data_IF_113467446590
#
_entry.id   IF_113467446590
#
_cell.length_a   1.000
_cell.length_b   1.000
_cell.length_c   1.000
_cell.angle_alpha   90.00
_cell.angle_beta   90.00
_cell.angle_gamma   90.00
#
_symmetry.space_group_name_H-M   'P 1'
#
loop_
_entity.id
_entity.type
_entity.pdbx_description
1 polymer ?
#
# COMPACT_ATOMS: atom_id res chain seq x y z
N UNK A 1 0.43 -60.07 -17.34
CA UNK A 1 0.03 -59.24 -16.03
C UNK A 1 1.27 -58.92 -15.47
N UNK A 2 1.46 -57.27 -16.27
CA UNK A 2 2.77 -56.66 -15.23
C UNK A 2 2.10 -55.70 -14.68
N UNK A 3 2.51 -55.67 -13.51
CA UNK A 3 2.40 -54.32 -12.59
C UNK A 3 3.41 -53.69 -13.02
N UNK A 4 3.11 -52.16 -12.77
CA UNK A 4 4.04 -51.23 -13.48
C UNK A 4 4.22 -50.65 -12.44
N UNK A 5 5.42 -50.87 -11.50
CA UNK A 5 5.77 -49.91 -10.28
C UNK A 5 5.84 -48.60 -10.85
N UNK A 6 5.39 -47.63 -11.32
CA UNK A 6 5.63 -46.13 -10.73
C UNK A 6 4.94 -45.36 -9.99
N UNK A 7 5.64 -45.35 -9.07
CA UNK A 7 5.94 -44.36 -7.77
C UNK A 7 5.80 -43.26 -8.75
N UNK A 8 4.85 -42.10 -8.55
CA UNK A 8 5.19 -40.64 -8.63
C UNK A 8 6.33 -40.19 -7.38
N UNK A 9 7.60 -39.76 -8.28
CA UNK A 9 8.41 -39.31 -7.53
C UNK A 9 8.05 -37.99 -7.39
N UNK A 10 7.11 -37.52 -6.40
CA UNK A 10 7.04 -36.37 -6.49
C UNK A 10 7.91 -35.35 -5.99
N UNK A 11 8.35 -34.31 -6.94
CA UNK A 11 10.10 -33.36 -6.44
C UNK A 11 10.12 -33.48 -5.30
N UNK A 12 11.22 -33.56 -4.40
CA UNK A 12 11.67 -33.24 -3.40
C UNK A 12 11.47 -31.73 -3.09
N UNK A 13 10.55 -31.13 -2.53
CA UNK A 13 10.06 -29.22 -2.23
C UNK A 13 11.52 -29.37 -1.71
N UNK A 14 12.34 -28.51 -2.00
CA UNK A 14 13.58 -28.12 -1.59
C UNK A 14 13.17 -27.40 -0.37
N UNK A 15 12.07 -26.60 0.58
CA UNK A 15 11.78 -26.03 1.20
C UNK A 15 11.13 -27.68 2.60
N UNK A 16 10.70 -28.72 2.27
CA UNK A 16 10.82 -29.60 2.98
C UNK A 16 11.16 -30.27 3.83
N UNK A 17 12.73 -30.21 3.44
CA UNK A 17 13.75 -31.07 3.93
C UNK A 17 14.74 -29.91 4.90
N UNK A 18 13.91 -28.74 4.88
CA UNK A 18 14.81 -27.41 5.49
C UNK A 18 13.87 -27.48 6.73
N UNK A 19 12.61 -27.60 6.27
CA UNK A 19 11.00 -27.69 7.56
C UNK A 19 11.77 -28.83 8.47
N UNK A 20 11.68 -30.34 7.67
CA UNK A 20 11.90 -31.28 8.96
C UNK A 20 13.31 -31.36 9.42
N UNK A 21 14.50 -30.33 9.06
CA UNK A 21 15.63 -30.28 9.27
C UNK A 21 15.43 -28.86 11.09
N UNK A 22 14.95 -27.94 10.86
CA UNK A 22 14.73 -27.56 11.52
C UNK A 22 13.70 -27.78 12.87
N UNK A 23 12.61 -28.27 12.16
CA UNK A 23 11.56 -29.16 13.20
C UNK A 23 10.17 -28.03 12.80
N UNK A 24 9.24 -29.02 12.38
CA UNK A 24 7.83 -28.23 11.87
C UNK A 24 7.30 -27.35 12.85
N UNK A 25 7.66 -27.73 14.53
CA UNK A 25 7.09 -27.03 15.41
C UNK A 25 7.73 -25.69 15.76
N UNK A 26 8.66 -25.92 15.48
CA UNK A 26 9.62 -23.90 15.55
C UNK A 26 8.76 -23.14 14.45
N UNK A 27 9.04 -24.22 13.00
CA UNK A 27 8.00 -22.92 12.15
C UNK A 27 6.75 -22.77 12.58
N UNK A 28 5.92 -23.63 12.94
CA UNK A 28 4.43 -23.01 13.01
C UNK A 28 4.32 -22.25 14.32
N UNK A 29 5.34 -22.08 15.39
CA UNK A 29 5.67 -21.12 16.47
C UNK A 29 5.56 -19.72 15.94
N UNK A 30 6.74 -19.98 14.64
CA UNK A 30 7.28 -18.64 14.45
C UNK A 30 5.87 -17.48 13.26
N UNK A 31 5.30 -18.65 12.85
CA UNK A 31 4.51 -18.03 11.97
C UNK A 31 2.77 -17.84 12.41
N UNK A 32 2.23 -18.52 13.14
CA UNK A 32 1.50 -18.54 14.48
C UNK A 32 1.51 -16.97 14.58
N UNK A 33 2.46 -16.89 15.67
CA UNK A 33 3.12 -15.64 16.86
C UNK A 33 3.23 -14.39 15.87
N UNK A 34 3.33 -14.42 14.40
CA UNK A 34 3.62 -13.41 13.32
C UNK A 34 2.22 -13.18 12.54
N UNK A 35 1.06 -14.42 12.57
CA UNK A 35 0.05 -14.47 12.13
C UNK A 35 -0.69 -12.46 11.49
N UNK A 36 -1.32 -12.38 12.45
CA UNK A 36 -1.66 -10.91 13.03
C UNK A 36 -0.80 -9.85 12.11
N UNK A 37 0.42 -9.99 12.48
CA UNK A 37 1.51 -8.83 11.84
C UNK A 37 1.48 -8.88 9.72
N UNK A 38 1.32 -10.45 9.66
CA UNK A 38 0.93 -10.66 8.15
C UNK A 38 -0.62 -10.17 7.54
N UNK A 39 -1.30 -10.09 8.89
CA UNK A 39 -2.47 -9.58 8.50
C UNK A 39 -2.48 -8.17 8.03
N UNK A 40 -1.95 -7.09 9.20
CA UNK A 40 -2.21 -5.98 9.27
C UNK A 40 -0.74 -5.91 8.40
N UNK A 41 0.07 -6.02 7.51
CA UNK A 41 0.76 -5.71 6.43
C UNK A 41 0.09 -5.94 5.24
N UNK A 42 -0.51 -7.59 5.22
CA UNK A 42 -1.52 -7.37 4.10
C UNK A 42 -2.71 -5.91 3.82
N UNK A 43 -2.83 -5.56 4.94
CA UNK A 43 -3.97 -4.20 4.97
C UNK A 43 -3.41 -3.44 4.56
N UNK A 44 -2.47 -2.69 4.70
CA UNK A 44 -1.93 -1.78 4.47
C UNK A 44 -1.27 -1.74 3.13
N UNK A 45 -0.84 -2.94 2.49
CA UNK A 45 -1.03 -3.03 1.00
C UNK A 45 -1.71 -3.04 0.52
N UNK A 46 -3.10 -3.45 0.86
CA UNK A 46 -4.43 -3.18 0.12
C UNK A 46 -4.61 -1.50 -0.24
N UNK A 47 -4.54 -1.05 1.58
CA UNK A 47 -4.67 0.55 1.29
C UNK A 47 -3.67 1.19 0.32
N UNK A 48 -2.91 1.31 0.24
CA UNK A 48 -1.87 1.39 -0.82
C UNK A 48 -1.98 1.40 -2.02
N UNK A 49 -1.90 0.08 -2.39
CA UNK A 49 -3.05 -0.26 -4.08
C UNK A 49 -4.28 0.60 -4.34
N UNK A 50 -5.23 0.68 -3.07
CA UNK A 50 -6.35 1.49 -3.58
C UNK A 50 -5.98 2.97 -3.24
N UNK A 51 -5.03 3.71 -2.95
CA UNK A 51 -4.64 5.14 -3.27
C UNK A 51 -3.74 4.88 -4.53
N UNK A 52 -3.20 4.08 -5.19
CA UNK A 52 -2.87 4.30 -6.26
C UNK A 52 -3.36 4.03 -7.64
N UNK A 53 -4.61 3.12 -7.48
CA UNK A 53 -5.73 3.16 -8.27
C UNK A 53 -6.46 4.31 -8.63
N UNK A 54 -6.75 5.43 -7.59
CA UNK A 54 -7.34 6.10 -7.37
C UNK A 54 -6.44 7.47 -8.43
N UNK A 55 -5.03 7.58 -7.76
CA UNK A 55 -3.86 8.18 -8.58
C UNK A 55 -3.83 8.25 -9.95
N UNK A 56 -3.91 6.76 -10.39
CA UNK A 56 -3.50 6.31 -12.01
C UNK A 56 -5.06 7.23 -12.61
N UNK A 57 -6.04 6.74 -11.91
CA UNK A 57 -7.36 7.12 -13.03
C UNK A 57 -7.74 8.44 -12.85
N UNK A 58 -6.90 9.16 -12.01
CA UNK A 58 -7.11 10.71 -11.94
C UNK A 58 -6.32 11.29 -13.11
N UNK A 59 -4.94 10.51 -12.96
CA UNK A 59 -3.52 11.04 -13.98
C UNK A 59 -3.92 10.58 -15.49
N UNK A 60 -4.42 9.23 -15.84
CA UNK A 60 -4.78 8.72 -17.20
C UNK A 60 -5.97 9.76 -17.68
N UNK A 61 -6.94 9.87 -16.82
CA UNK A 61 -8.07 10.36 -17.34
C UNK A 61 -8.11 11.92 -17.29
N UNK A 62 -8.11 12.62 -18.79
CA UNK A 62 -8.08 14.02 -18.95
C UNK A 62 -9.26 14.65 -18.42
N UNK A 63 -10.38 14.37 -18.59
CA UNK A 63 -11.62 14.56 -18.18
C UNK A 63 -11.64 14.69 -16.17
N UNK A 64 -11.49 13.77 -16.02
CA UNK A 64 -10.98 13.61 -14.33
C UNK A 64 -10.37 14.11 -13.74
N UNK A 65 -8.90 14.21 -14.29
CA UNK A 65 -8.29 15.24 -14.34
C UNK A 65 -8.40 16.72 -14.09
N UNK A 66 -9.24 17.38 -15.31
CA UNK A 66 -10.13 18.51 -15.29
C UNK A 66 -10.66 19.11 -13.74
N UNK A 67 -11.87 17.76 -13.88
CA UNK A 67 -12.91 17.45 -12.18
C UNK A 67 -12.12 18.18 -11.07
N UNK A 68 -10.78 17.28 -10.94
CA UNK A 68 -10.05 16.88 -9.65
C UNK A 68 -9.31 18.44 -9.38
N UNK A 69 -8.60 19.14 -10.71
CA UNK A 69 -8.05 19.89 -10.56
C UNK A 69 -9.25 21.78 -10.59
N UNK A 70 -10.24 21.81 -10.80
CA UNK A 70 -11.22 22.16 -10.56
C UNK A 70 -11.51 22.27 -8.84
N UNK A 71 -12.32 20.78 -8.84
CA UNK A 71 -12.25 20.68 -7.49
C UNK A 71 -11.33 21.62 -6.15
N UNK A 72 -9.96 21.16 -6.82
CA UNK A 72 -8.95 21.76 -5.75
C UNK A 72 -8.91 22.84 -5.66
N UNK A 73 -8.97 24.00 -6.87
CA UNK A 73 -8.94 25.45 -6.92
C UNK A 73 -10.17 25.29 -6.03
N UNK A 74 -11.39 25.58 -5.98
CA UNK A 74 -12.49 26.01 -5.43
C UNK A 74 -12.33 25.30 -3.71
N UNK A 75 -11.86 23.88 -3.15
CA UNK A 75 -11.21 23.98 -2.20
C UNK A 75 -10.18 24.65 -1.73
N UNK A 76 -9.69 25.71 -2.57
CA UNK A 76 -7.99 26.14 -2.05
C UNK A 76 -6.77 25.22 -1.75
N UNK A 77 -6.67 24.07 -2.09
CA UNK A 77 -6.06 23.05 -1.42
C UNK A 77 -4.73 23.53 -2.10
N UNK A 78 -3.48 23.46 -1.31
CA UNK A 78 -2.46 23.75 -1.75
C UNK A 78 -1.43 22.81 -1.79
N UNK A 79 -0.24 22.13 -2.57
CA UNK A 79 0.39 21.66 -2.71
C UNK A 79 1.04 20.30 -3.74
N UNK A 80 -0.44 20.64 -5.09
CA UNK A 80 -0.15 20.54 -6.30
C UNK A 80 -0.77 19.22 -6.59
N UNK A 81 -0.53 18.35 -7.57
CA UNK A 81 -1.56 17.00 -8.34
C UNK A 81 -0.90 15.94 -7.16
N UNK A 82 -1.93 14.67 -7.58
CA UNK A 82 -1.62 13.55 -6.80
C UNK A 82 -0.16 12.95 -7.68
N UNK A 83 0.49 11.82 -6.34
CA UNK A 83 1.72 11.25 -7.11
C UNK A 83 1.59 9.30 -6.89
N UNK A 84 2.29 9.11 -7.69
CA UNK A 84 2.07 7.61 -7.70
C UNK A 84 3.48 6.93 -6.99
N UNK A 85 3.14 6.18 -6.79
CA UNK A 85 3.84 5.62 -6.04
C UNK A 85 5.34 4.15 -6.94
N UNK A 86 6.22 3.60 -6.40
CA UNK A 86 6.72 2.89 -7.29
C UNK A 86 7.11 1.68 -6.05
N UNK A 87 7.15 0.59 -6.39
CA UNK A 87 6.89 -0.54 -5.42
C UNK A 87 8.19 -0.68 -4.41
N UNK A 88 9.24 -0.67 -5.32
CA UNK A 88 10.69 -0.55 -4.37
C UNK A 88 11.35 0.69 -3.74
N UNK A 89 10.59 2.17 -3.84
CA UNK A 89 10.66 3.11 -2.97
C UNK A 89 9.64 3.56 -1.92
N UNK A 90 9.71 2.78 -1.01
CA UNK A 90 8.89 3.50 0.04
C UNK A 90 8.62 5.49 0.65
N UNK A 91 9.71 5.56 0.28
CA UNK A 91 8.88 7.11 -0.17
C UNK A 91 8.61 7.75 -0.82
N UNK A 92 8.21 6.87 -1.82
CA UNK A 92 7.23 7.36 -2.72
C UNK A 92 5.54 6.21 -2.78
N UNK A 93 5.89 5.48 -1.57
CA UNK A 93 4.91 5.17 -0.98
C UNK A 93 3.68 6.43 0.23
N UNK A 94 4.78 7.10 0.91
CA UNK A 94 4.37 7.93 1.61
C UNK A 94 3.74 9.13 0.73
N UNK A 95 4.48 9.81 -0.59
CA UNK A 95 3.57 10.28 -1.15
C UNK A 95 2.47 10.26 -1.75
N UNK A 96 2.35 9.35 -2.23
CA UNK A 96 0.85 8.42 -2.90
C UNK A 96 -0.08 8.53 -1.98
N UNK A 97 0.35 8.26 -0.14
CA UNK A 97 -0.89 8.25 0.44
C UNK A 97 -1.29 9.60 0.94
N UNK A 98 -0.13 10.10 0.95
CA UNK A 98 0.17 11.75 1.48
C UNK A 98 -0.83 12.74 0.68
N UNK A 99 -0.73 12.80 -0.61
CA UNK A 99 -1.28 13.21 -1.80
C UNK A 99 -2.62 13.10 -2.03
N UNK A 100 -3.13 11.69 -1.73
CA UNK A 100 -4.61 11.12 -1.88
C UNK A 100 -5.34 11.82 0.07
N UNK A 101 -4.68 11.78 0.40
CA UNK A 101 -5.26 11.98 1.92
C UNK A 101 -5.36 13.77 2.14
N UNK A 102 -4.52 14.67 1.42
CA UNK A 102 -4.70 16.19 0.95
C UNK A 102 -5.66 16.24 0.29
N UNK A 103 -5.98 15.91 -0.96
CA UNK A 103 -7.06 15.81 -2.06
C UNK A 103 -8.16 15.25 -1.55
N UNK A 104 -8.52 14.89 -0.06
CA UNK A 104 -9.27 14.01 0.23
C UNK A 104 -10.72 14.91 -0.27
N UNK A 105 -10.79 16.47 0.11
CA UNK A 105 -12.25 17.06 -0.01
C UNK A 105 -12.55 17.56 -1.67
N UNK A 106 -11.48 17.46 -2.62
CA UNK A 106 -11.16 17.53 -3.94
C UNK A 106 -11.76 16.17 -4.71
N UNK A 107 -11.51 15.22 -4.44
CA UNK A 107 -11.61 13.75 -4.72
C UNK A 107 -13.06 13.47 -4.02
N UNK A 108 -13.70 13.57 -2.99
CA UNK A 108 -15.24 13.69 -2.50
C UNK A 108 -15.83 14.52 -3.46
N UNK A 109 -15.64 16.14 -3.59
CA UNK A 109 -16.69 16.46 -4.61
C UNK A 109 -16.64 16.01 -5.96
N UNK A 110 -15.60 15.51 -6.24
CA UNK A 110 -15.66 15.38 -7.92
C UNK A 110 -16.38 13.54 -7.85
N UNK A 111 -16.40 13.04 -6.81
CA UNK A 111 -17.61 12.12 -6.91
C UNK A 111 -18.51 12.43 -6.09
N UNK A 112 -19.39 13.65 -5.68
CA UNK A 112 -20.33 14.30 -5.72
C UNK A 112 -21.04 14.68 -6.90
N UNK A 113 -20.51 15.42 -7.46
CA UNK A 113 -20.97 16.25 -8.87
C UNK A 113 -20.77 15.44 -10.28
N UNK A 114 -19.76 14.49 -10.09
CA UNK A 114 -20.03 14.02 -11.34
C UNK A 114 -19.45 12.28 -11.31
N UNK A 115 -20.68 11.44 -10.10
CA UNK A 115 -20.62 9.99 -9.42
C UNK A 115 -20.79 9.32 -11.28
N UNK A 116 -22.00 9.87 -11.71
CA UNK A 116 -22.39 8.98 -13.23
C UNK A 116 -21.20 8.41 -14.01
N UNK A 117 -20.48 9.94 -14.26
CA UNK A 117 -19.41 9.91 -15.40
C UNK A 117 -18.39 9.22 -14.73
N UNK A 118 -18.26 8.95 -13.98
CA UNK A 118 -16.98 8.20 -13.08
C UNK A 118 -17.18 6.55 -13.69
N UNK A 119 -16.19 6.46 -15.00
CA UNK A 119 -16.74 4.99 -15.54
C UNK A 119 -16.01 3.66 -14.83
N UNK A 120 -14.80 4.16 -13.84
CA UNK A 120 -14.22 3.53 -13.02
C UNK A 120 -15.18 2.58 -11.81
N UNK A 121 -15.66 2.05 -11.80
CA UNK A 121 -16.52 0.87 -10.49
C UNK A 121 -15.39 1.03 -9.29
N UNK A 122 -14.30 0.73 -9.53
CA UNK A 122 -13.47 0.42 -8.33
C UNK A 122 -13.15 1.50 -7.68
N UNK A 123 -13.00 2.88 -8.83
CA UNK A 123 -12.50 4.28 -8.04
C UNK A 123 -13.83 4.17 -7.05
N UNK A 124 -15.28 4.35 -7.75
CA UNK A 124 -15.92 4.50 -6.82
C UNK A 124 -16.60 4.14 -5.65
N UNK A 125 -16.39 2.95 -5.63
CA UNK A 125 -16.27 1.54 -4.71
C UNK A 125 -15.13 1.99 -3.47
N UNK A 126 -13.66 2.18 -3.84
CA UNK A 126 -12.76 3.19 -3.17
C UNK A 126 -13.70 4.33 -2.54
N UNK A 127 -13.44 5.20 -3.28
CA UNK A 127 -14.19 6.78 -2.80
C UNK A 127 -15.30 6.52 -1.80
N UNK A 128 -16.63 5.85 -2.10
CA UNK A 128 -17.67 5.80 -1.35
C UNK A 128 -17.17 4.71 -0.27
N UNK A 129 -16.37 3.74 0.21
CA UNK A 129 -15.70 2.86 1.18
C UNK A 129 -15.76 3.89 2.27
N UNK A 130 -16.89 3.54 3.52
CA UNK A 130 -16.75 4.41 4.56
C UNK A 130 -15.51 4.26 5.74
N UNK A 131 -14.62 4.87 6.25
CA UNK A 131 -13.20 5.04 6.95
C UNK A 131 -12.25 4.97 6.02
N UNK A 132 -12.27 5.11 4.79
CA UNK A 132 -11.06 4.92 3.54
C UNK A 132 -10.59 5.59 4.24
N UNK A 133 -10.51 7.55 4.09
CA UNK A 133 -9.95 8.74 4.31
C UNK A 133 -8.89 8.94 5.87
N UNK A 134 -9.93 7.66 6.97
CA UNK A 134 -9.68 7.56 8.18
C UNK A 134 -8.40 6.63 8.02
N UNK A 135 -8.38 5.52 7.31
CA UNK A 135 -7.39 4.45 7.18
C UNK A 135 -6.36 5.19 6.73
N UNK A 136 -5.95 5.76 5.15
CA UNK A 136 -4.93 6.48 4.92
C UNK A 136 -4.67 7.28 5.89
N UNK A 137 -5.31 8.39 6.65
CA UNK A 137 -4.48 9.22 7.84
C UNK A 137 -4.10 8.53 8.67
N UNK A 138 -4.16 7.49 9.27
CA UNK A 138 -3.89 6.58 10.09
C UNK A 138 -2.35 5.64 9.67
N UNK A 139 -2.85 5.52 8.23
CA UNK A 139 -1.35 4.88 7.53
C UNK A 139 0.07 6.01 7.36
N UNK A 140 -0.81 7.04 7.39
CA UNK A 140 0.25 8.41 6.92
C UNK A 140 1.36 8.29 8.63
N UNK A 141 0.54 8.73 9.52
CA UNK A 141 1.00 8.30 11.07
C UNK A 141 1.90 7.36 10.95
N UNK A 142 1.75 6.17 10.85
CA UNK A 142 2.65 5.09 10.56
C UNK A 142 4.10 5.18 9.43
N UNK A 143 3.44 5.91 7.85
CA UNK A 143 4.46 5.75 7.47
C UNK A 143 5.38 7.05 7.38
N UNK A 144 5.20 7.90 8.48
CA UNK A 144 5.79 9.29 8.91
C UNK A 144 7.15 8.99 8.97
N UNK A 145 7.41 8.38 9.94
CA UNK A 145 8.86 8.08 10.58
C UNK A 145 9.71 6.98 10.01
N UNK A 146 9.16 5.95 9.24
CA UNK A 146 10.14 5.47 8.28
C UNK A 146 10.44 5.70 6.95
N UNK A 147 9.30 7.07 6.38
CA UNK A 147 10.25 7.75 5.51
C UNK A 147 11.17 8.50 5.96
N UNK A 148 11.33 9.52 7.21
CA UNK A 148 12.16 10.24 7.96
C UNK A 148 13.27 9.41 8.39
N UNK A 149 13.25 8.29 8.62
CA UNK A 149 14.54 7.33 9.02
C UNK A 149 14.92 7.11 7.37
N UNK A 150 14.19 6.91 6.79
CA UNK A 150 15.05 6.26 5.59
C UNK A 150 15.73 7.47 5.04
N UNK A 151 15.38 8.87 4.48
CA UNK A 151 15.79 9.61 4.08
C UNK A 151 17.00 10.02 4.61
N UNK A 152 16.92 9.78 6.44
CA UNK A 152 18.72 10.13 7.24
C UNK A 152 19.20 9.51 6.72
N UNK A 153 19.33 7.80 6.76
CA UNK A 153 19.84 6.84 6.63
C UNK A 153 20.58 7.11 4.82
N UNK A 154 19.44 7.42 3.79
CA UNK A 154 20.44 7.48 2.32
C UNK A 154 21.01 9.09 2.71
N UNK A 155 20.74 9.70 3.64
CA UNK A 155 21.60 11.23 3.76
C UNK A 155 23.29 10.72 4.28
N UNK A 156 23.74 9.98 4.25
CA UNK A 156 25.13 9.23 5.15
C UNK A 156 25.53 10.18 6.17
N UNK A 157 25.00 10.51 6.67
CA UNK A 157 25.52 11.84 8.12
C UNK A 157 24.84 10.83 9.45
N UNK A 158 24.82 9.91 9.41
CA UNK A 158 23.74 9.14 10.43
C UNK A 158 23.81 7.58 10.97
N UNK A 159 23.65 7.32 12.05
CA UNK A 159 24.16 5.75 12.11
C UNK A 159 22.79 5.04 11.92
N UNK A 160 23.11 3.94 11.92
CA UNK A 160 21.87 2.75 12.34
C UNK A 160 21.33 3.18 13.43
N UNK A 161 22.03 3.20 14.47
CA UNK A 161 21.40 3.43 16.46
C UNK A 161 20.65 4.99 16.03
N UNK A 162 20.62 6.14 15.13
CA UNK A 162 19.90 7.39 15.27
C UNK A 162 18.69 7.03 14.64
N UNK A 163 18.80 6.00 13.51
CA UNK A 163 17.51 5.91 12.90
C UNK A 163 16.88 5.43 13.83
N UNK A 164 17.19 4.31 14.56
CA UNK A 164 15.79 3.55 15.38
C UNK A 164 15.27 4.58 16.61
N UNK A 165 15.98 5.92 17.00
CA UNK A 165 15.02 6.58 17.29
C UNK A 165 13.96 7.29 16.78
N UNK A 166 13.68 6.89 15.37
CA UNK A 166 12.14 7.41 14.83
C UNK A 166 11.53 6.61 14.88
N UNK A 167 11.93 5.36 15.09
CA UNK A 167 11.00 4.17 14.84
C UNK A 167 10.21 3.70 16.40
N UNK A 168 10.60 4.19 17.23
CA UNK A 168 10.27 3.77 18.56
C UNK A 168 8.57 4.69 18.73
#
# INVERSE_FOLDING_TARGET
MAYVNTLYAYPKLPDADVIMKVGSDKFVAIVSDNASNVAYAHQVKCLVKRANILTRYFKNSPIAKTWLNEATEEKNILGGELKTYVETRWTTVYECVASVYRLKDALLQVLDKHEREISNEAVKAILKKRGFFDDIRMLLEILKPVKEAILILEGNNVTLADCYVYLL
#
